data_IF_442651501986
#
_entry.id   IF_442651501986
#
_cell.length_a   1.000
_cell.length_b   1.000
_cell.length_c   1.000
_cell.angle_alpha   90.00
_cell.angle_beta   90.00
_cell.angle_gamma   90.00
#
_symmetry.space_group_name_H-M   'P 1'
#
loop_
_entity.id
_entity.type
_entity.pdbx_description
1 polymer ?
#
# COMPACT_ATOMS: atom_id res chain seq x y z
N UNK A 1 -32.15 -73.19 -14.13
CA UNK A 1 -32.19 -72.32 -13.06
C UNK A 1 -30.71 -72.08 -13.04
N UNK A 2 -30.82 -70.80 -11.72
CA UNK A 2 -29.69 -70.37 -11.22
C UNK A 2 -28.40 -70.32 -10.41
N UNK A 3 -27.23 -69.95 -10.80
CA UNK A 3 -26.36 -70.18 -9.96
C UNK A 3 -26.08 -69.96 -8.86
N UNK A 4 -25.53 -70.39 -7.61
CA UNK A 4 -25.13 -69.40 -6.36
C UNK A 4 -23.99 -69.86 -6.01
N UNK A 5 -22.73 -69.71 -6.14
CA UNK A 5 -21.60 -70.43 -5.07
C UNK A 5 -21.26 -69.44 -3.98
N UNK A 6 -20.99 -70.03 -2.87
CA UNK A 6 -20.58 -68.98 -1.98
C UNK A 6 -19.20 -68.69 -1.84
N UNK A 7 -19.17 -67.28 -1.82
CA UNK A 7 -17.20 -66.87 -1.18
C UNK A 7 -17.86 -66.33 -0.02
N UNK A 8 -16.75 -66.93 0.95
CA UNK A 8 -16.34 -66.72 2.26
C UNK A 8 -16.05 -64.93 2.55
N UNK A 9 -16.73 -63.89 3.34
CA UNK A 9 -15.73 -62.58 3.62
C UNK A 9 -14.92 -62.79 4.49
N UNK A 10 -13.85 -61.77 3.98
CA UNK A 10 -12.93 -62.02 4.87
C UNK A 10 -13.24 -60.42 4.79
N UNK A 11 -13.14 -59.82 6.38
CA UNK A 11 -13.03 -58.59 6.76
C UNK A 11 -11.50 -58.10 6.64
N UNK A 12 -11.64 -57.20 5.42
CA UNK A 12 -10.22 -56.47 5.63
C UNK A 12 -10.73 -54.94 6.62
N UNK A 13 -9.75 -54.99 8.01
CA UNK A 13 -10.03 -53.79 9.06
C UNK A 13 -9.42 -52.78 8.52
N UNK A 14 -9.99 -51.28 7.80
CA UNK A 14 -9.20 -50.24 8.15
C UNK A 14 -8.41 -49.76 8.93
N UNK A 15 -7.27 -49.71 8.97
CA UNK A 15 -6.50 -49.33 9.73
C UNK A 15 -5.85 -47.80 8.99
N UNK A 16 -6.64 -47.12 9.93
CA UNK A 16 -6.62 -45.38 9.36
C UNK A 16 -5.31 -44.88 9.54
N UNK A 17 -4.17 -45.08 9.60
CA UNK A 17 -3.22 -44.17 9.70
C UNK A 17 -3.47 -42.99 9.59
N UNK A 18 -3.15 -42.00 10.65
CA UNK A 18 -2.88 -40.69 10.61
C UNK A 18 -1.79 -40.29 10.49
N UNK A 19 -1.05 -39.91 9.01
CA UNK A 19 0.34 -39.23 8.84
C UNK A 19 0.42 -38.32 10.33
N UNK A 20 2.08 -38.40 10.77
CA UNK A 20 2.74 -37.60 11.74
C UNK A 20 2.43 -36.13 11.46
N UNK A 21 1.90 -35.78 12.35
CA UNK A 21 1.39 -34.29 11.98
C UNK A 21 2.48 -33.44 12.11
N UNK A 22 3.58 -33.58 13.38
CA UNK A 22 4.67 -33.53 13.71
C UNK A 22 5.91 -33.19 12.31
N UNK A 23 5.78 -34.42 11.17
CA UNK A 23 6.47 -33.87 9.80
C UNK A 23 5.51 -32.92 9.16
N UNK A 24 4.32 -32.23 8.78
CA UNK A 24 3.94 -31.76 8.50
C UNK A 24 4.42 -30.48 8.81
N UNK A 25 4.00 -30.18 9.97
CA UNK A 25 4.15 -28.67 10.83
C UNK A 25 6.08 -28.46 10.30
N UNK A 26 6.98 -29.55 10.26
CA UNK A 26 8.42 -29.21 9.69
C UNK A 26 8.72 -29.07 8.86
N UNK A 27 8.16 -29.93 7.85
CA UNK A 27 7.86 -29.53 5.89
C UNK A 27 7.59 -28.44 6.15
N UNK A 28 6.15 -27.77 6.85
CA UNK A 28 6.11 -26.16 6.60
C UNK A 28 6.94 -25.17 7.28
N UNK A 29 7.48 -25.42 8.29
CA UNK A 29 8.54 -24.51 8.69
C UNK A 29 9.67 -24.16 7.73
N UNK A 30 10.39 -25.67 7.81
CA UNK A 30 11.63 -25.40 6.65
C UNK A 30 10.92 -24.99 4.88
N UNK A 31 10.03 -25.03 4.53
CA UNK A 31 9.42 -24.32 3.47
C UNK A 31 9.06 -22.53 3.70
N UNK A 32 8.73 -22.16 4.70
CA UNK A 32 8.83 -20.80 4.50
C UNK A 32 10.08 -20.50 5.01
N UNK A 33 11.16 -20.75 5.86
CA UNK A 33 12.16 -20.64 5.67
C UNK A 33 13.05 -20.51 4.59
N UNK A 34 12.56 -21.47 3.96
CA UNK A 34 13.19 -21.18 2.15
C UNK A 34 12.75 -20.21 1.34
N UNK A 35 11.44 -19.80 1.40
CA UNK A 35 10.81 -18.85 0.81
C UNK A 35 11.61 -17.12 1.45
N UNK A 36 11.76 -17.59 2.44
CA UNK A 36 12.23 -15.79 3.57
C UNK A 36 13.68 -15.77 3.24
N UNK A 37 14.32 -17.12 2.55
CA UNK A 37 16.05 -16.77 2.01
C UNK A 37 16.15 -16.39 1.23
N UNK A 38 15.09 -17.00 0.15
CA UNK A 38 14.92 -16.38 -1.31
C UNK A 38 14.20 -15.34 -1.68
N UNK A 39 14.07 -14.58 -0.82
CA UNK A 39 13.10 -13.21 -0.92
C UNK A 39 11.57 -13.40 -2.26
N UNK A 40 11.47 -14.90 -1.79
CA UNK A 40 10.23 -14.92 -2.39
C UNK A 40 8.58 -15.04 -1.84
N UNK A 41 8.82 -14.11 -0.39
CA UNK A 41 7.96 -14.25 0.24
C UNK A 41 6.42 -13.24 -0.20
N UNK A 42 5.53 -13.90 -0.55
CA UNK A 42 4.33 -12.51 -0.71
C UNK A 42 4.15 -12.08 0.60
N UNK A 43 5.23 -10.87 0.19
CA UNK A 43 5.01 -9.67 1.16
C UNK A 43 3.27 -9.31 0.87
N UNK A 44 2.20 -9.75 1.47
CA UNK A 44 1.07 -8.92 1.91
C UNK A 44 1.46 -7.62 2.52
N UNK A 45 1.38 -6.41 1.63
CA UNK A 45 1.50 -5.53 2.63
C UNK A 45 -0.19 -5.04 3.39
N UNK A 46 0.11 -5.41 4.47
CA UNK A 46 -1.18 -5.01 5.30
C UNK A 46 -0.59 -3.62 5.76
N UNK A 47 0.01 -3.04 4.89
CA UNK A 47 0.03 -1.45 5.44
C UNK A 47 -1.20 -1.29 6.59
N UNK A 48 -0.92 -1.41 7.85
CA UNK A 48 -2.28 -0.34 8.82
C UNK A 48 -2.42 0.64 8.46
N UNK A 49 -3.10 1.14 7.44
CA UNK A 49 -4.04 2.17 7.63
C UNK A 49 -4.12 2.93 8.40
N UNK A 50 -3.64 3.34 9.20
CA UNK A 50 -4.08 4.75 9.66
C UNK A 50 -4.85 6.04 9.63
N UNK A 51 -5.19 6.38 8.23
CA UNK A 51 -6.54 6.02 7.67
C UNK A 51 -6.91 7.54 7.75
N UNK A 52 -5.70 8.63 8.29
CA UNK A 52 -5.99 10.06 7.48
C UNK A 52 -5.21 9.48 5.90
N UNK A 53 -6.21 8.88 5.17
CA UNK A 53 -5.95 9.05 3.41
C UNK A 53 -5.99 10.90 3.31
N UNK A 54 -4.84 11.15 3.00
CA UNK A 54 -4.64 13.04 2.87
C UNK A 54 -5.73 13.06 1.44
N UNK A 55 -6.89 12.86 2.01
CA UNK A 55 -7.58 13.43 0.58
C UNK A 55 -7.94 14.79 0.57
N UNK A 56 -6.78 14.86 -0.83
CA UNK A 56 -6.80 16.44 -1.77
C UNK A 56 -7.81 16.64 -2.60
N UNK A 57 -8.61 17.78 -1.82
CA UNK A 57 -9.81 18.37 -2.94
C UNK A 57 -8.88 18.57 -4.51
N UNK A 58 -7.76 19.09 -4.87
CA UNK A 58 -6.95 19.23 -5.88
C UNK A 58 -8.09 20.55 -6.66
N UNK A 59 -7.66 20.84 -7.54
CA UNK A 59 -8.51 21.95 -9.33
C UNK A 59 -7.82 22.72 -8.57
N UNK A 60 -6.56 23.12 -8.22
CA UNK A 60 -5.92 24.46 -7.78
C UNK A 60 -6.12 25.46 -9.37
N UNK A 61 -6.58 26.20 -9.78
CA UNK A 61 -6.07 27.22 -11.08
C UNK A 61 -6.07 28.24 -11.35
N UNK A 62 -5.37 28.75 -10.20
CA UNK A 62 -4.33 30.27 -10.18
C UNK A 62 -2.88 29.96 -10.55
N UNK A 63 -2.58 31.28 -10.81
CA UNK A 63 -1.06 30.80 -11.41
C UNK A 63 0.24 30.57 -10.30
N UNK A 64 0.97 29.54 -10.21
CA UNK A 64 2.36 29.88 -9.49
C UNK A 64 3.03 31.12 -9.03
N UNK A 65 3.25 31.88 -8.27
CA UNK A 65 3.88 33.24 -7.91
C UNK A 65 5.06 32.88 -8.50
N UNK A 66 5.95 34.25 -8.95
CA UNK A 66 7.09 34.78 -9.57
C UNK A 66 7.98 34.03 -8.85
N UNK A 67 8.98 32.90 -9.58
CA UNK A 67 9.86 32.70 -8.48
C UNK A 67 10.75 33.80 -8.29
N UNK A 68 10.91 34.55 -9.62
CA UNK A 68 11.59 35.86 -9.44
C UNK A 68 11.86 36.83 -8.02
N UNK A 69 10.30 36.79 -7.46
CA UNK A 69 10.37 37.47 -6.10
C UNK A 69 10.99 36.92 -4.81
N UNK A 70 11.51 35.58 -5.22
CA UNK A 70 12.36 34.72 -3.60
C UNK A 70 13.66 34.51 -3.97
N UNK A 71 14.81 34.13 -3.37
CA UNK A 71 15.88 34.27 -3.21
C UNK A 71 15.80 32.23 -2.86
N UNK A 72 17.07 32.03 -3.14
CA UNK A 72 17.73 30.68 -1.97
C UNK A 72 16.67 29.73 -2.41
N UNK A 73 16.72 28.50 -1.66
CA UNK A 73 15.91 27.48 -1.89
C UNK A 73 14.03 27.56 -2.32
N UNK A 74 13.82 28.81 -1.54
CA UNK A 74 12.33 29.68 -1.52
C UNK A 74 12.10 29.31 -3.02
N UNK A 75 13.01 30.26 -3.64
CA UNK A 75 12.79 30.55 -5.32
C UNK A 75 13.12 29.14 -6.30
N UNK A 76 13.86 28.37 -5.64
CA UNK A 76 13.97 27.21 -6.23
C UNK A 76 12.55 25.87 -6.17
N UNK A 77 12.03 26.37 -5.10
CA UNK A 77 10.38 25.72 -4.50
C UNK A 77 9.37 25.95 -5.60
N UNK A 78 9.40 27.61 -5.74
CA UNK A 78 8.09 28.10 -6.75
C UNK A 78 8.79 27.85 -8.27
N UNK A 79 10.04 27.54 -8.24
CA UNK A 79 9.79 27.70 -9.78
C UNK A 79 9.97 25.74 -10.17
N UNK A 80 9.88 24.94 -9.34
CA UNK A 80 9.27 23.52 -9.01
C UNK A 80 8.04 22.93 -9.34
N UNK A 81 7.44 24.21 -8.24
CA UNK A 81 5.91 24.42 -8.15
C UNK A 81 5.32 24.71 -9.78
N UNK A 82 5.90 25.68 -10.10
CA UNK A 82 5.82 26.12 -11.52
C UNK A 82 5.68 25.27 -12.72
N UNK A 83 6.75 24.58 -12.45
CA UNK A 83 6.87 23.48 -13.80
C UNK A 83 6.12 22.33 -13.28
N UNK A 84 6.14 21.72 -12.39
CA UNK A 84 4.74 20.55 -11.62
C UNK A 84 3.72 21.01 -11.67
N UNK A 85 2.85 21.55 -11.92
CA UNK A 85 1.74 22.04 -11.23
C UNK A 85 0.35 20.99 -10.52
N UNK A 86 0.19 20.34 -11.58
CA UNK A 86 -0.40 18.79 -11.92
C UNK A 86 -0.39 18.04 -10.93
N UNK A 87 1.44 17.71 -9.92
CA UNK A 87 1.64 16.66 -9.34
C UNK A 87 1.30 17.80 -8.07
N UNK A 88 1.46 19.08 -7.92
CA UNK A 88 1.54 19.93 -6.55
C UNK A 88 0.20 19.84 -6.55
N UNK A 89 -0.71 20.16 -7.56
CA UNK A 89 -1.72 19.67 -7.07
C UNK A 89 -2.86 18.39 -6.64
N UNK A 90 -2.01 17.51 -6.80
CA UNK A 90 -2.54 16.38 -6.11
C UNK A 90 -1.83 15.81 -4.72
N UNK A 91 -0.70 16.49 -4.29
CA UNK A 91 -0.16 16.51 -2.47
C UNK A 91 -1.06 17.47 -1.85
N UNK A 92 -1.20 16.92 -0.76
CA UNK A 92 -1.39 17.41 0.59
C UNK A 92 -0.10 18.40 1.15
N UNK A 93 -0.92 19.87 1.58
CA UNK A 93 0.01 20.73 1.83
C UNK A 93 0.32 20.50 3.06
N UNK A 94 1.95 19.88 3.56
CA UNK A 94 2.75 19.37 4.96
C UNK A 94 2.21 20.41 6.20
N UNK A 95 1.67 21.96 5.29
CA UNK A 95 1.43 22.92 6.87
C UNK A 95 0.07 22.98 7.04
N UNK A 96 -0.90 22.05 6.01
CA UNK A 96 -2.38 21.72 7.48
C UNK A 96 -3.22 22.70 6.62
N UNK A 97 -2.85 23.74 5.85
CA UNK A 97 -3.46 24.92 5.24
C UNK A 97 -4.57 24.68 4.67
N UNK A 98 -5.43 23.18 4.67
CA UNK A 98 -6.58 22.70 3.90
C UNK A 98 -8.02 23.10 5.00
N UNK A 99 -7.51 23.56 5.74
CA UNK A 99 -8.59 23.94 7.07
C UNK A 99 -8.35 25.36 7.50
N UNK A 100 -8.95 26.13 8.02
CA UNK A 100 -9.07 27.65 8.78
C UNK A 100 -7.71 27.76 9.15
N UNK A 101 -7.22 28.89 8.72
CA UNK A 101 -8.01 30.11 7.71
C UNK A 101 -8.06 29.93 6.40
N UNK A 102 -6.73 29.57 5.83
CA UNK A 102 -6.61 29.42 5.02
C UNK A 102 -7.68 28.76 3.64
N UNK A 103 -7.66 27.37 3.85
CA UNK A 103 -8.94 26.48 2.92
C UNK A 103 -8.29 26.51 1.53
N UNK A 104 -6.91 26.05 1.56
CA UNK A 104 -5.69 25.49 0.67
C UNK A 104 -6.87 24.19 -0.07
N UNK A 105 -6.57 24.12 -1.33
CA UNK A 105 -7.58 23.12 -2.19
C UNK A 105 -6.19 21.60 -2.19
N UNK A 106 -4.77 21.79 -2.49
CA UNK A 106 -3.81 21.09 -2.80
C UNK A 106 -2.70 21.81 -2.34
N UNK A 107 -1.49 21.15 -2.44
CA UNK A 107 -0.55 21.72 -2.19
C UNK A 107 -0.19 23.09 -3.41
N UNK A 108 -0.31 22.81 -4.65
CA UNK A 108 -0.32 23.70 -5.74
C UNK A 108 -0.87 25.20 -4.78
N UNK A 109 -1.79 25.06 -4.27
CA UNK A 109 -3.10 26.20 -3.57
C UNK A 109 -1.66 26.85 -2.77
N UNK A 110 -0.41 26.32 -1.71
CA UNK A 110 0.25 27.11 -0.97
C UNK A 110 1.59 27.64 -2.11
N UNK A 111 1.35 27.45 -3.05
CA UNK A 111 2.26 28.22 -4.13
C UNK A 111 1.94 29.24 -5.14
N UNK A 112 0.44 29.77 -4.97
CA UNK A 112 -0.30 30.26 -5.49
C UNK A 112 -0.44 32.19 -5.22
N UNK A 113 -0.03 32.23 -4.11
CA UNK A 113 0.46 33.09 -3.02
C UNK A 113 2.17 32.98 -1.97
N UNK A 114 2.32 33.33 -1.02
CA UNK A 114 3.42 33.79 -0.48
C UNK A 114 3.59 32.41 0.65
N UNK A 115 2.32 31.37 0.57
CA UNK A 115 2.47 30.85 2.19
C UNK A 115 3.70 29.60 2.14
N UNK A 116 3.82 29.09 0.58
CA UNK A 116 4.87 28.48 0.42
C UNK A 116 6.68 28.82 0.50
N UNK A 117 6.72 29.95 0.91
CA UNK A 117 7.74 30.73 1.47
C UNK A 117 7.95 30.64 3.06
N UNK A 118 7.31 30.07 3.91
CA UNK A 118 7.32 30.01 5.38
C UNK A 118 6.61 30.80 6.03
#
# INVERSE_FOLDING_TARGET
MAKKGKYRKQKVSDKKSKPPVLWIVFALSVLILVLAVTGKIPFTNSQKNNGKSFSVKGGETRPVMDPSMFTGLTRAAYAAARENPEVLDQVYCYCNCSEPPFYHKSLLSCFTGNHGAG
#
